data_IF_142825889543
#
_entry.id   IF_142825889543
#
_cell.length_a   1.000
_cell.length_b   1.000
_cell.length_c   1.000
_cell.angle_alpha   90.00
_cell.angle_beta   90.00
_cell.angle_gamma   90.00
#
_symmetry.space_group_name_H-M   'P 1'
#
loop_
_entity.id
_entity.type
_entity.pdbx_description
1 polymer ?
#
# COMPACT_ATOMS: atom_id res chain seq x y z
N UNK A 1 17.87 0.96 9.28
CA UNK A 1 16.68 0.52 8.69
C UNK A 1 15.97 1.49 8.45
N UNK A 2 15.60 2.14 7.00
CA UNK A 2 15.24 3.72 6.81
C UNK A 2 14.02 3.39 6.84
N UNK A 3 13.30 4.38 7.81
CA UNK A 3 12.12 5.09 7.94
C UNK A 3 11.28 5.25 6.38
N UNK A 4 10.26 4.42 5.68
CA UNK A 4 9.54 4.57 4.90
C UNK A 4 8.81 5.59 5.20
N UNK A 5 8.69 6.90 4.70
CA UNK A 5 7.74 7.66 4.92
C UNK A 5 6.68 8.18 3.65
N UNK A 6 5.64 7.70 4.74
CA UNK A 6 4.29 7.84 3.56
C UNK A 6 4.13 8.93 3.40
N UNK A 7 3.79 9.76 2.18
CA UNK A 7 3.85 10.65 1.36
C UNK A 7 2.00 11.03 2.18
N UNK A 8 1.87 12.36 2.90
CA UNK A 8 1.07 12.86 3.42
C UNK A 8 -0.85 12.67 2.53
N UNK A 9 -0.50 12.70 1.64
CA UNK A 9 -1.30 12.26 0.96
C UNK A 9 -2.03 10.57 1.25
N UNK A 10 -1.29 9.55 0.96
CA UNK A 10 -1.33 8.36 0.97
C UNK A 10 -2.15 8.17 2.68
N UNK A 11 -1.59 8.60 3.51
CA UNK A 11 -2.46 8.63 4.80
C UNK A 11 -3.51 9.40 5.49
N UNK A 12 -3.79 9.95 4.37
CA UNK A 12 -5.45 10.83 4.17
C UNK A 12 -6.11 9.36 3.35
N UNK A 13 -6.01 8.96 2.49
CA UNK A 13 -6.42 8.35 1.76
C UNK A 13 -6.36 6.78 2.30
N UNK A 14 -5.26 6.50 3.10
CA UNK A 14 -5.84 4.77 4.21
C UNK A 14 -6.47 5.19 4.90
N UNK A 15 -6.81 6.53 5.73
CA UNK A 15 -7.67 6.77 6.81
C UNK A 15 -9.06 6.45 6.18
N UNK A 16 -9.24 7.04 5.06
CA UNK A 16 -10.83 6.72 4.46
C UNK A 16 -10.82 5.35 3.78
N UNK A 17 -10.21 4.51 3.82
CA UNK A 17 -10.34 3.50 3.31
C UNK A 17 -10.24 2.55 4.60
N UNK A 18 -9.48 2.86 5.93
CA UNK A 18 -9.88 2.26 7.02
C UNK A 18 -11.23 2.33 7.08
N UNK A 19 -11.92 3.45 7.43
CA UNK A 19 -13.37 3.71 7.75
C UNK A 19 -14.40 2.75 6.82
N UNK A 20 -13.87 3.02 5.63
CA UNK A 20 -14.90 2.04 4.65
C UNK A 20 -14.46 1.04 5.10
N UNK A 21 -13.37 0.07 5.46
CA UNK A 21 -13.64 -1.51 5.27
C UNK A 21 -14.45 -1.74 6.83
N UNK A 22 -13.91 -0.71 7.96
CA UNK A 22 -14.83 -1.43 8.94
C UNK A 22 -16.30 -1.16 9.17
N UNK A 23 -16.82 -0.15 8.16
CA UNK A 23 -18.22 -0.14 7.91
C UNK A 23 -18.24 -1.09 6.73
N UNK A 24 -17.47 -1.85 6.04
CA UNK A 24 -18.37 -2.64 4.90
C UNK A 24 -18.60 -1.84 4.20
N UNK A 25 -18.25 -1.01 3.64
CA UNK A 25 -19.40 -0.67 2.06
C UNK A 25 -18.84 -1.10 1.44
N UNK A 26 -20.30 -1.20 0.20
CA UNK A 26 -19.55 -2.30 -0.62
C UNK A 26 -19.04 -1.46 -1.82
N UNK A 27 -19.54 -0.23 -2.05
CA UNK A 27 -18.67 -0.08 -3.02
C UNK A 27 -17.98 1.48 -2.66
N UNK A 28 -16.51 2.13 -3.39
CA UNK A 28 -16.31 3.07 -2.80
C UNK A 28 -15.88 3.82 -3.86
N UNK A 29 -16.18 3.47 -4.90
CA UNK A 29 -16.02 4.43 -6.43
C UNK A 29 -16.88 5.51 -6.56
N UNK A 30 -17.79 6.36 -5.40
CA UNK A 30 -18.26 7.43 -5.58
C UNK A 30 -17.16 8.38 -4.84
N UNK A 31 -16.33 7.80 -3.26
CA UNK A 31 -15.52 8.82 -3.03
C UNK A 31 -13.99 8.82 -3.96
N UNK A 32 -14.03 10.19 -4.62
CA UNK A 32 -13.00 10.42 -5.88
C UNK A 32 -11.46 10.36 -4.74
N UNK A 33 -11.10 10.26 -4.08
CA UNK A 33 -9.96 10.22 -2.96
C UNK A 33 -9.83 8.89 -3.23
N UNK A 34 -10.25 7.98 -3.13
CA UNK A 34 -10.16 6.39 -2.69
C UNK A 34 -11.21 5.84 -4.23
N UNK A 35 -11.40 6.08 -4.96
CA UNK A 35 -12.23 5.39 -6.18
C UNK A 35 -11.08 5.11 -6.86
N UNK A 36 -9.84 5.21 -7.36
CA UNK A 36 -8.94 4.33 -7.53
C UNK A 36 -8.41 3.13 -7.03
N UNK A 37 -8.94 3.19 -5.30
CA UNK A 37 -8.42 1.82 -5.12
C UNK A 37 -9.39 0.91 -5.04
N UNK A 38 -10.60 1.37 -5.44
CA UNK A 38 -11.72 -0.04 -5.46
C UNK A 38 -11.20 -1.12 -5.29
N UNK A 39 -10.61 -1.64 -6.79
CA UNK A 39 -10.15 -3.23 -7.29
C UNK A 39 -9.17 -3.73 -5.64
N UNK A 40 -8.53 -2.95 -5.18
CA UNK A 40 -7.70 -3.55 -4.14
C UNK A 40 -8.44 -3.71 -3.28
N UNK A 41 -9.66 -2.55 -2.55
CA UNK A 41 -10.17 -2.41 -1.60
C UNK A 41 -11.38 -4.19 -1.81
N UNK A 42 -11.92 -4.15 -2.49
CA UNK A 42 -12.70 -5.40 -3.26
C UNK A 42 -11.48 -6.38 -2.69
N UNK A 43 -9.90 -6.73 -3.21
CA UNK A 43 -9.49 -7.68 -2.88
C UNK A 43 -9.30 -8.13 -1.71
N UNK A 44 -9.13 -6.81 -0.37
CA UNK A 44 -8.88 -6.77 0.77
C UNK A 44 -9.91 -7.07 1.93
N UNK A 45 -11.20 -7.08 0.74
CA UNK A 45 -12.87 -7.44 1.66
C UNK A 45 -12.73 -9.22 1.27
N UNK A 46 -12.22 -9.78 0.25
CA UNK A 46 -12.44 -11.30 -0.08
C UNK A 46 -11.41 -11.76 0.65
N UNK A 47 -10.36 -10.99 0.85
CA UNK A 47 -8.89 -11.51 1.41
C UNK A 47 -8.84 -11.63 2.66
N UNK A 48 -9.88 -11.26 3.71
CA UNK A 48 -9.73 -10.76 5.06
C UNK A 48 -11.35 -10.57 5.40
N UNK A 49 -11.81 -11.78 6.55
CA UNK A 49 -13.25 -12.12 6.71
C UNK A 49 -14.02 -11.38 7.77
N UNK A 50 -13.32 -10.85 8.30
CA UNK A 50 -13.30 -9.80 9.99
C UNK A 50 -11.87 -8.56 9.59
N UNK A 51 -12.69 -7.44 9.53
CA UNK A 51 -11.78 -6.19 9.51
C UNK A 51 -12.50 -5.44 10.54
N UNK A 52 -12.22 -5.00 11.97
CA UNK A 52 -12.60 -3.99 12.99
C UNK A 52 -11.29 -2.80 13.36
N UNK A 53 -11.78 -2.11 14.35
CA UNK A 53 -10.83 -0.76 14.59
C UNK A 53 -9.40 -1.38 14.91
N UNK A 54 -9.45 -2.45 15.29
CA UNK A 54 -7.84 -3.36 16.54
C UNK A 54 -7.13 -3.65 14.61
N UNK A 55 -7.64 -4.44 14.20
CA UNK A 55 -7.18 -4.99 13.14
C UNK A 55 -6.70 -4.31 11.80
N UNK A 56 -7.75 -3.40 11.50
CA UNK A 56 -7.68 -2.38 9.64
C UNK A 56 -6.78 -1.67 9.79
N UNK A 57 -6.39 -1.27 10.70
CA UNK A 57 -4.62 -0.42 10.26
C UNK A 57 -3.35 -1.43 10.32
N UNK A 58 -3.49 -2.58 11.35
CA UNK A 58 -2.47 -3.46 10.66
C UNK A 58 -2.17 -4.38 9.44
N UNK A 59 -3.67 -4.39 8.82
CA UNK A 59 -4.07 -4.80 7.48
C UNK A 59 -3.60 -3.94 6.64
N UNK A 60 -3.51 -2.97 6.35
CA UNK A 60 -3.57 -2.03 5.61
C UNK A 60 -2.17 -1.44 5.59
N UNK A 61 -1.76 -1.84 6.72
CA UNK A 61 -0.05 -1.30 6.77
C UNK A 61 0.68 -2.26 6.13
N UNK A 62 0.54 -3.55 6.58
CA UNK A 62 1.03 -4.86 5.45
C UNK A 62 0.45 -4.75 4.23
N UNK A 63 -0.33 -4.93 3.34
CA UNK A 63 -0.76 -5.19 2.28
C UNK A 63 -0.43 -3.91 1.72
N UNK A 64 -0.35 -2.45 1.59
CA UNK A 64 0.63 -1.81 1.19
C UNK A 64 2.29 -1.73 1.86
N UNK A 65 2.95 -2.60 2.14
CA UNK A 65 4.28 -2.82 2.19
C UNK A 65 4.42 -3.76 1.25
N UNK A 66 3.47 -4.54 1.20
CA UNK A 66 3.16 -5.52 0.12
C UNK A 66 3.44 -4.54 -1.29
N UNK A 67 2.51 -4.34 -1.50
CA UNK A 67 2.04 -3.61 -2.38
C UNK A 67 3.77 -2.45 -3.24
N UNK A 68 4.40 -2.01 -2.09
CA UNK A 68 5.45 -0.87 -2.11
C UNK A 68 6.50 -1.76 -2.68
N UNK A 69 6.62 -3.57 -2.20
CA UNK A 69 7.87 -4.10 -2.15
C UNK A 69 7.47 -4.88 -3.69
N UNK A 70 6.71 -4.99 -4.06
CA UNK A 70 6.17 -5.47 -5.64
C UNK A 70 6.47 -4.05 -6.84
N UNK A 71 6.56 -3.01 -6.44
CA UNK A 71 7.09 -1.84 -7.16
C UNK A 71 8.51 -1.32 -7.13
N UNK A 72 9.14 -1.99 -6.09
CA UNK A 72 10.21 -1.60 -5.73
C UNK A 72 11.23 -2.86 -6.73
N UNK A 73 10.50 -4.13 -6.74
CA UNK A 73 10.87 -5.29 -7.40
C UNK A 73 10.46 -5.10 -8.82
N UNK A 74 10.10 -4.80 -9.71
CA UNK A 74 9.30 -4.23 -10.88
C UNK A 74 10.45 -2.97 -11.42
N UNK A 75 10.70 -2.22 -10.49
CA UNK A 75 11.39 -0.91 -10.99
C UNK A 75 13.09 -1.30 -10.96
N UNK A 76 13.11 -2.73 -10.68
CA UNK A 76 14.66 -3.35 -10.66
C UNK A 76 15.51 -3.03 -9.72
N UNK A 77 14.95 -2.15 -8.22
CA UNK A 77 15.67 -2.01 -7.28
C UNK A 77 16.08 -3.06 -6.28
N UNK A 78 15.31 -4.03 -6.38
CA UNK A 78 15.81 -5.47 -5.93
C UNK A 78 16.33 -6.69 -7.11
N UNK A 79 16.31 -6.37 -8.37
CA UNK A 79 17.15 -7.47 -9.64
C UNK A 79 18.53 -7.57 -8.78
N UNK A 80 18.95 -8.64 -8.68
CA UNK A 80 20.26 -9.43 -8.73
C UNK A 80 21.14 -8.79 -9.75
N UNK A 81 20.68 -8.76 -10.77
CA UNK A 81 21.53 -8.21 -11.97
C UNK A 81 22.20 -7.13 -11.61
N UNK A 82 23.29 -6.89 -12.95
CA UNK A 82 23.89 -5.71 -12.86
C UNK A 82 23.24 -4.89 -12.92
N UNK A 83 22.33 -4.48 -13.80
CA UNK A 83 21.55 -3.18 -13.66
C UNK A 83 20.65 -3.16 -12.51
N UNK A 84 19.79 -3.87 -12.00
CA UNK A 84 19.21 -3.83 -10.42
C UNK A 84 20.16 -3.64 -9.29
N UNK A 85 21.48 -4.49 -9.30
CA UNK A 85 22.65 -3.86 -8.18
C UNK A 85 22.99 -2.11 -8.15
N UNK A 86 23.00 -1.75 -9.88
CA UNK A 86 23.46 -0.29 -10.28
C UNK A 86 22.35 0.54 -9.71
N UNK A 87 21.37 0.33 -9.77
CA UNK A 87 20.22 1.10 -8.96
C UNK A 87 19.53 1.07 -8.00
N UNK A 88 20.37 -0.23 -7.14
CA UNK A 88 20.17 -0.39 -5.56
C UNK A 88 21.24 0.84 -5.13
N UNK A 89 22.44 0.44 -5.58
CA UNK A 89 23.52 1.68 -5.01
C UNK A 89 23.10 3.32 -5.36
N UNK A 90 22.45 2.85 -6.33
CA UNK A 90 21.50 4.78 -6.65
C UNK A 90 20.73 5.12 -5.79
N UNK A 91 19.98 4.55 -5.58
CA UNK A 91 18.93 4.64 -4.64
C UNK A 91 19.20 5.05 -2.76
N UNK A 92 20.54 3.51 -2.36
CA UNK A 92 21.04 4.30 -1.73
C UNK A 92 22.15 5.37 -0.63
N UNK A 93 22.65 5.48 -2.21
CA UNK A 93 23.42 6.84 -2.43
C UNK A 93 22.55 7.99 -2.47
N UNK A 94 21.47 7.60 -2.76
CA UNK A 94 20.34 9.19 -2.91
C UNK A 94 19.57 9.40 -1.71
N UNK A 95 19.95 8.69 -0.67
CA UNK A 95 19.27 8.75 0.44
C UNK A 95 20.41 9.56 1.77
#
# INVERSE_FOLDING_TARGET
MGLAVLPARLKDELGLLKECLIKKVEDISENEAIAKHSDWYKYLLNKYNHIDENNAYGILQKEVGIKFSEVLNHAGVFKRDTVGMSAFDKFVNSI
#
